data_IF_243457690979
#
_entry.id   IF_243457690979
#
_cell.length_a   1.000
_cell.length_b   1.000
_cell.length_c   1.000
_cell.angle_alpha   90.00
_cell.angle_beta   90.00
_cell.angle_gamma   90.00
#
_symmetry.space_group_name_H-M   'P 1'
#
loop_
_entity.id
_entity.type
_entity.pdbx_description
1 polymer ?
#
# COMPACT_ATOMS: atom_id res chain seq x y z
N UNK A 1 -25.52 5.28 -11.27
CA UNK A 1 -25.71 4.20 -9.99
C UNK A 1 -24.49 3.58 -9.89
N UNK A 2 -23.83 4.22 -9.04
CA UNK A 2 -22.45 3.69 -8.00
C UNK A 2 -22.73 2.63 -7.30
N UNK A 3 -22.20 1.35 -7.71
CA UNK A 3 -22.25 -0.20 -6.42
C UNK A 3 -21.29 0.24 -5.72
N UNK A 4 -22.06 0.14 -4.55
CA UNK A 4 -20.79 0.07 -3.41
C UNK A 4 -20.27 -0.75 -2.92
N UNK A 5 -18.51 -0.82 -3.18
CA UNK A 5 -17.70 -1.26 -2.31
C UNK A 5 -17.65 -1.41 -0.84
N UNK A 6 -18.87 -1.25 -0.15
CA UNK A 6 -19.08 -1.28 0.43
C UNK A 6 -18.62 -2.18 1.70
N UNK A 7 -17.56 -3.37 1.23
CA UNK A 7 -17.09 -3.82 2.28
C UNK A 7 -15.71 -4.95 2.13
N UNK A 8 -14.73 -3.52 1.59
CA UNK A 8 -13.31 -4.22 2.29
C UNK A 8 -12.90 -4.24 3.42
N UNK A 9 -12.99 -5.45 4.34
CA UNK A 9 -12.57 -5.15 5.55
C UNK A 9 -10.92 -4.52 5.40
N UNK A 10 -10.69 -3.41 6.58
CA UNK A 10 -9.63 -3.10 6.72
C UNK A 10 -8.29 -3.76 6.64
N UNK A 11 -8.26 -5.14 6.67
CA UNK A 11 -7.23 -5.48 6.94
C UNK A 11 -6.98 -7.11 6.02
N UNK A 12 -6.74 -6.54 4.55
CA UNK A 12 -6.25 -7.43 3.77
C UNK A 12 -4.86 -6.99 3.37
N UNK A 13 -4.10 -8.24 3.12
CA UNK A 13 -2.88 -7.99 2.23
C UNK A 13 -3.33 -7.60 1.04
N UNK A 14 -2.39 -6.07 1.15
CA UNK A 14 -2.42 -5.61 -0.56
C UNK A 14 -1.71 -6.69 -0.98
N UNK A 15 -2.55 -7.53 -2.50
CA UNK A 15 -1.98 -8.61 -3.24
C UNK A 15 -2.65 -9.55 -3.34
N UNK A 16 -4.18 -9.52 -2.82
CA UNK A 16 -4.79 -11.17 -2.70
C UNK A 16 -6.29 -10.58 -3.32
N UNK A 17 -6.44 -10.61 -4.25
CA UNK A 17 -7.76 -10.77 -5.17
C UNK A 17 -8.69 -12.10 -4.60
N UNK A 18 -9.15 -11.67 -2.83
CA UNK A 18 -10.08 -13.23 -2.51
C UNK A 18 -11.55 -12.70 -2.63
N UNK A 19 -11.94 -13.44 -3.77
CA UNK A 19 -13.32 -13.35 -4.04
C UNK A 19 -14.20 -15.08 -2.78
N UNK A 20 -13.73 -15.15 -1.50
CA UNK A 20 -14.09 -16.18 -0.42
C UNK A 20 -12.71 -16.75 -0.10
N UNK A 21 -13.00 -17.42 0.98
CA UNK A 21 -12.10 -18.28 1.37
C UNK A 21 -11.40 -19.32 1.09
N UNK A 22 -10.25 -19.24 0.86
CA UNK A 22 -9.45 -20.39 -0.01
C UNK A 22 -10.00 -21.84 0.19
N UNK A 23 -10.45 -22.92 -0.54
CA UNK A 23 -10.94 -23.92 -0.05
C UNK A 23 -10.10 -24.89 -0.50
N UNK A 24 -10.48 -26.15 1.17
CA UNK A 24 -9.04 -27.22 1.02
C UNK A 24 -9.79 -28.03 -0.31
N UNK A 25 -9.07 -28.45 -1.12
CA UNK A 25 -9.30 -29.29 -1.94
C UNK A 25 -10.07 -30.84 -1.26
N UNK A 26 -11.28 -30.91 -1.75
CA UNK A 26 -12.11 -32.23 -1.44
C UNK A 26 -12.39 -33.04 -2.51
N UNK A 27 -12.16 -34.09 -2.74
CA UNK A 27 -12.21 -35.06 -3.97
C UNK A 27 -14.03 -35.08 -4.19
N UNK A 28 -14.09 -34.22 -4.94
CA UNK A 28 -15.62 -33.94 -5.02
C UNK A 28 -15.69 -34.85 -6.80
N UNK A 29 -16.54 -35.68 -6.77
CA UNK A 29 -16.94 -36.43 -7.65
C UNK A 29 -17.95 -35.77 -8.49
N UNK A 30 -17.27 -34.76 -9.40
CA UNK A 30 -18.82 -34.30 -10.45
C UNK A 30 -19.26 -35.09 -11.25
N UNK A 31 -20.67 -34.31 -11.26
CA UNK A 31 -21.88 -35.08 -11.92
C UNK A 31 -22.07 -34.92 -13.50
N UNK A 32 -21.23 -33.19 -13.69
CA UNK A 32 -21.38 -32.83 -14.92
C UNK A 32 -19.58 -33.27 -15.64
N UNK A 33 -19.31 -33.40 -16.49
CA UNK A 33 -18.03 -34.20 -16.85
C UNK A 33 -17.07 -32.73 -17.34
N UNK A 34 -17.28 -31.56 -16.77
CA UNK A 34 -16.71 -30.54 -17.36
C UNK A 34 -15.27 -30.43 -16.48
N UNK A 35 -13.78 -30.18 -16.83
CA UNK A 35 -12.84 -29.90 -16.03
C UNK A 35 -12.87 -29.01 -15.59
N UNK A 36 -12.62 -28.84 -14.34
CA UNK A 36 -11.91 -27.26 -12.99
C UNK A 36 -11.25 -26.47 -14.48
N UNK A 37 -10.69 -27.18 -15.03
CA UNK A 37 -9.22 -25.99 -15.96
C UNK A 37 -10.72 -25.75 -17.24
N UNK A 38 -11.38 -25.92 -17.55
CA UNK A 38 -12.48 -25.57 -18.43
C UNK A 38 -13.36 -24.39 -18.08
N UNK A 39 -13.42 -25.08 -16.84
CA UNK A 39 -14.55 -23.96 -16.08
C UNK A 39 -13.75 -22.19 -15.87
N UNK A 40 -12.63 -22.83 -15.38
CA UNK A 40 -11.24 -21.47 -15.09
C UNK A 40 -11.73 -20.72 -16.36
N UNK A 41 -10.86 -21.46 -17.53
CA UNK A 41 -11.26 -20.88 -18.81
C UNK A 41 -12.02 -20.13 -19.39
N UNK A 42 -13.47 -20.78 -19.02
CA UNK A 42 -14.53 -20.20 -19.86
C UNK A 42 -14.50 -18.58 -19.17
N UNK A 43 -14.01 -18.06 -18.11
CA UNK A 43 -13.82 -16.45 -17.40
C UNK A 43 -13.44 -15.71 -18.27
N UNK A 44 -12.01 -16.36 -19.48
CA UNK A 44 -11.07 -15.21 -19.79
C UNK A 44 -11.57 -15.38 -21.50
N UNK A 45 -12.53 -16.55 -21.74
CA UNK A 45 -12.66 -16.88 -23.37
C UNK A 45 -14.27 -16.70 -23.70
N UNK A 46 -14.68 -16.53 -22.76
CA UNK A 46 -16.25 -16.19 -23.24
C UNK A 46 -17.06 -14.74 -23.26
N UNK A 47 -17.31 -14.49 -24.30
CA UNK A 47 -17.62 -12.94 -24.36
C UNK A 47 -18.27 -12.23 -23.06
N UNK A 48 -19.23 -12.55 -22.37
CA UNK A 48 -19.84 -12.52 -21.40
C UNK A 48 -20.19 -13.93 -19.88
N UNK A 49 -19.70 -13.54 -18.93
CA UNK A 49 -19.90 -14.36 -17.83
C UNK A 49 -21.95 -14.40 -17.29
N UNK A 50 -21.60 -15.74 -17.20
CA UNK A 50 -22.76 -16.49 -17.06
C UNK A 50 -23.45 -16.65 -15.45
N UNK A 51 -24.65 -16.53 -15.10
CA UNK A 51 -24.62 -16.42 -13.55
C UNK A 51 -25.30 -17.71 -13.23
N UNK A 52 -25.38 -18.85 -14.23
CA UNK A 52 -25.42 -20.37 -14.31
C UNK A 52 -24.07 -21.02 -13.85
N UNK A 53 -22.98 -20.52 -14.13
CA UNK A 53 -21.54 -20.92 -14.05
C UNK A 53 -21.29 -20.51 -12.43
N UNK A 54 -22.11 -19.86 -11.21
CA UNK A 54 -21.55 -19.92 -10.24
C UNK A 54 -22.81 -20.49 -8.86
N UNK A 55 -22.55 -20.90 -8.05
CA UNK A 55 -23.25 -20.82 -7.03
C UNK A 55 -24.18 -19.70 -6.52
N UNK A 56 -25.83 -19.91 -5.80
CA UNK A 56 -25.97 -18.48 -5.61
C UNK A 56 -25.42 -18.06 -4.31
N UNK A 57 -25.05 -18.69 -3.09
CA UNK A 57 -24.29 -18.60 -2.16
C UNK A 57 -22.83 -17.83 -2.48
N UNK A 58 -22.26 -17.83 -3.65
CA UNK A 58 -20.71 -17.06 -4.01
C UNK A 58 -21.05 -15.94 -4.46
N UNK A 59 -22.28 -15.59 -5.15
CA UNK A 59 -23.14 -14.71 -5.82
C UNK A 59 -23.84 -13.68 -4.44
N UNK A 60 -23.77 -13.75 -3.86
CA UNK A 60 -24.27 -13.15 -2.64
C UNK A 60 -23.45 -12.66 -1.55
N UNK A 61 -22.23 -13.31 -2.25
CA UNK A 61 -20.64 -12.41 -1.41
C UNK A 61 -20.17 -11.21 -2.70
N UNK A 62 -20.00 -11.43 -3.77
CA UNK A 62 -19.89 -11.01 -4.95
C UNK A 62 -20.87 -10.98 -5.98
N UNK A 63 -20.90 -9.90 -7.09
CA UNK A 63 -21.86 -9.61 -7.84
C UNK A 63 -20.96 -10.19 -9.45
N UNK A 64 -21.78 -10.56 -10.09
CA UNK A 64 -21.41 -10.66 -11.51
C UNK A 64 -20.27 -9.71 -12.44
N UNK A 65 -20.96 -8.13 -12.41
CA UNK A 65 -20.63 -7.39 -12.75
C UNK A 65 -19.04 -7.28 -11.93
N UNK A 66 -18.40 -7.26 -10.79
CA UNK A 66 -17.81 -7.07 -9.80
C UNK A 66 -16.73 -8.09 -10.40
N UNK A 67 -17.39 -9.64 -10.67
CA UNK A 67 -16.41 -10.88 -11.08
C UNK A 67 -15.74 -10.45 -12.43
N UNK A 68 -16.60 -9.36 -13.48
CA UNK A 68 -16.37 -9.32 -14.47
C UNK A 68 -15.00 -8.20 -14.85
N UNK A 69 -15.29 -6.99 -13.89
CA UNK A 69 -14.63 -6.27 -13.90
C UNK A 69 -12.99 -7.14 -13.55
N UNK A 70 -12.86 -7.82 -12.66
CA UNK A 70 -11.77 -8.44 -12.07
C UNK A 70 -10.90 -9.21 -13.43
N UNK A 71 -11.86 -9.80 -13.86
CA UNK A 71 -11.37 -10.57 -14.77
C UNK A 71 -10.83 -9.70 -15.86
N UNK A 72 -11.31 -8.41 -16.39
CA UNK A 72 -10.74 -7.55 -16.98
C UNK A 72 -9.76 -6.73 -16.44
N UNK A 73 -9.54 -6.66 -15.42
CA UNK A 73 -8.38 -5.83 -14.70
C UNK A 73 -7.52 -6.92 -14.32
N UNK A 74 -7.15 -8.31 -14.68
CA UNK A 74 -6.72 -9.46 -14.81
C UNK A 74 -5.34 -9.50 -16.26
N UNK A 75 -6.83 -9.57 -17.72
CA UNK A 75 -6.34 -9.35 -18.87
C UNK A 75 -5.88 -8.51 -18.99
N UNK A 76 -5.97 -6.81 -18.35
CA UNK A 76 -5.66 -5.81 -18.56
C UNK A 76 -3.94 -5.66 -18.25
N UNK A 77 -3.52 -6.24 -17.09
CA UNK A 77 -2.76 -6.51 -16.71
C UNK A 77 -1.72 -7.04 -17.21
N UNK A 78 -2.16 -8.82 -17.59
CA UNK A 78 -1.27 -9.66 -18.31
C UNK A 78 -1.56 -10.16 -19.50
N UNK A 79 -2.60 -9.51 -20.26
CA UNK A 79 -2.76 -9.24 -21.80
C UNK A 79 -3.74 -10.61 -21.68
N UNK A 80 -3.18 -11.18 -23.35
CA UNK A 80 -4.58 -11.93 -23.27
C UNK A 80 -4.34 -13.45 -22.97
N UNK A 81 -5.42 -13.74 -22.43
CA UNK A 81 -5.41 -15.56 -21.68
C UNK A 81 -5.08 -16.61 -23.17
N UNK A 82 -4.22 -17.43 -22.84
CA UNK A 82 -3.41 -18.70 -23.84
C UNK A 82 -3.71 -19.94 -23.06
N UNK A 83 -3.53 -20.46 -22.37
CA UNK A 83 -3.83 -21.78 -21.44
C UNK A 83 -4.12 -21.57 -19.78
N UNK A 84 -4.15 -22.77 -19.10
CA UNK A 84 -4.58 -22.88 -17.92
C UNK A 84 -3.50 -24.48 -17.45
N UNK A 85 -2.86 -24.80 -16.84
CA UNK A 85 -2.27 -25.72 -16.23
C UNK A 85 -2.94 -25.91 -14.72
N UNK A 86 -2.91 -27.30 -14.18
CA UNK A 86 -3.50 -27.74 -13.05
C UNK A 86 -2.40 -28.19 -12.41
N UNK A 87 -2.01 -27.90 -11.16
CA UNK A 87 -0.73 -27.60 -10.54
C UNK A 87 -1.07 -28.36 -8.97
N UNK A 88 -0.36 -28.72 -7.91
CA UNK A 88 -0.25 -29.21 -6.74
C UNK A 88 -1.02 -28.76 -5.52
N UNK A 89 -1.01 -27.34 -5.73
CA UNK A 89 -2.01 -26.21 -5.35
C UNK A 89 -3.22 -25.00 -5.69
N UNK A 90 -3.17 -25.60 -7.18
CA UNK A 90 -3.87 -24.66 -7.51
C UNK A 90 -3.98 -25.09 -9.16
N UNK A 91 -4.42 -23.31 -10.15
CA UNK A 91 -4.13 -23.58 -10.73
C UNK A 91 -3.33 -22.59 -11.47
N UNK A 92 -2.44 -22.59 -12.79
CA UNK A 92 -1.90 -21.31 -13.43
C UNK A 92 -2.56 -21.20 -14.45
N UNK A 93 -2.59 -19.75 -14.72
CA UNK A 93 -3.50 -19.09 -15.81
C UNK A 93 -2.07 -18.80 -16.89
N UNK A 94 -1.84 -18.77 -17.90
CA UNK A 94 -0.65 -18.05 -19.06
C UNK A 94 -1.81 -17.02 -19.56
N UNK A 95 -1.07 -15.92 -19.69
CA UNK A 95 -1.61 -14.82 -20.46
C UNK A 95 -0.16 -14.40 -21.41
N UNK A 96 -0.83 -13.53 -22.35
CA UNK A 96 0.43 -13.41 -23.64
C UNK A 96 1.58 -12.35 -23.14
N UNK A 97 1.24 -12.17 -21.40
CA UNK A 97 2.67 -10.99 -20.81
C UNK A 97 2.56 -11.58 -19.07
N UNK A 98 2.10 -12.96 -19.11
CA UNK A 98 2.73 -13.12 -17.46
C UNK A 98 1.43 -14.16 -17.27
N UNK A 99 1.40 -14.81 -15.73
CA UNK A 99 0.67 -15.74 -15.47
C UNK A 99 0.34 -15.31 -14.45
N UNK A 100 -1.19 -16.17 -13.81
CA UNK A 100 -1.96 -15.68 -12.78
C UNK A 100 -2.33 -17.19 -11.90
N UNK A 101 -1.99 -17.56 -10.74
CA UNK A 101 -1.78 -18.70 -9.78
C UNK A 101 -3.74 -18.05 -9.26
N UNK A 102 -4.18 -19.06 -9.38
CA UNK A 102 -5.52 -19.55 -9.04
C UNK A 102 -6.07 -20.71 -8.16
N UNK A 103 -6.78 -20.22 -7.42
CA UNK A 103 -7.80 -21.22 -6.49
C UNK A 103 -9.67 -21.85 -6.98
N UNK A 104 -9.65 -22.94 -6.71
CA UNK A 104 -11.26 -23.40 -7.41
C UNK A 104 -11.73 -24.26 -6.37
N UNK A 105 -13.03 -23.80 -6.28
CA UNK A 105 -13.74 -24.77 -5.48
C UNK A 105 -15.11 -24.58 -6.30
N UNK A 106 -15.46 -26.31 -6.30
CA UNK A 106 -17.22 -26.35 -6.93
C UNK A 106 -17.92 -26.69 -6.13
N UNK A 107 -18.93 -26.74 -6.31
CA UNK A 107 -20.37 -27.31 -5.95
C UNK A 107 -20.50 -29.03 -6.49
N UNK A 108 -21.58 -29.92 -6.69
CA UNK A 108 -21.53 -31.26 -7.04
C UNK A 108 -22.26 -30.72 -8.60
N UNK A 109 -22.48 -29.97 -8.80
CA UNK A 109 -23.31 -29.30 -10.15
C UNK A 109 -22.55 -28.71 -10.80
N UNK A 110 -20.76 -28.24 -10.41
CA UNK A 110 -20.32 -27.59 -11.18
C UNK A 110 -19.95 -26.29 -11.30
N UNK A 111 -20.78 -25.69 -10.20
CA UNK A 111 -20.98 -24.28 -9.78
C UNK A 111 -19.63 -23.52 -9.32
N UNK A 112 -19.16 -22.50 -9.57
CA UNK A 112 -18.06 -21.80 -8.81
C UNK A 112 -18.49 -21.65 -7.28
N UNK A 113 -18.27 -22.09 -6.35
CA UNK A 113 -18.48 -21.86 -4.20
C UNK A 113 -17.22 -20.80 -4.33
N UNK A 114 -16.09 -20.81 -4.63
CA UNK A 114 -14.73 -20.23 -4.22
C UNK A 114 -14.07 -19.87 -5.24
N UNK A 115 -13.42 -18.60 -5.48
CA UNK A 115 -12.81 -18.13 -6.65
C UNK A 115 -11.37 -17.85 -5.90
N UNK A 116 -10.45 -17.53 -6.43
CA UNK A 116 -9.44 -16.65 -5.75
C UNK A 116 -8.20 -16.51 -6.81
N UNK A 117 -8.20 -15.68 -7.32
CA UNK A 117 -6.72 -15.13 -8.59
C UNK A 117 -5.95 -14.57 -7.19
N UNK A 118 -4.66 -15.01 -7.40
CA UNK A 118 -3.50 -14.35 -6.85
C UNK A 118 -3.13 -13.44 -8.01
N UNK A 119 -1.99 -12.53 -7.37
CA UNK A 119 -1.10 -10.99 -8.28
C UNK A 119 -0.88 -11.53 -8.98
N UNK A 120 -1.08 -10.95 -10.67
CA UNK A 120 -0.46 -11.33 -11.15
C UNK A 120 0.66 -11.47 -11.73
N UNK A 121 1.75 -12.55 -12.55
CA UNK A 121 3.20 -12.30 -12.14
C UNK A 121 3.63 -12.45 -13.87
N UNK A 122 4.15 -11.01 -14.44
CA UNK A 122 4.60 -10.83 -15.55
C UNK A 122 5.89 -11.84 -15.74
N UNK A 123 5.28 -12.10 -17.52
CA UNK A 123 7.37 -12.69 -18.02
C UNK A 123 8.17 -11.43 -17.54
N UNK A 124 9.30 -12.19 -17.35
CA UNK A 124 10.51 -11.34 -16.88
C UNK A 124 10.88 -10.50 -17.83
N UNK A 125 10.56 -9.46 -17.20
CA UNK A 125 10.75 -7.99 -18.50
C UNK A 125 12.10 -7.23 -17.65
N UNK A 126 12.86 -7.00 -18.51
CA UNK A 126 14.08 -6.49 -18.14
C UNK A 126 14.00 -5.25 -17.73
N UNK A 127 14.57 -4.38 -16.48
CA UNK A 127 14.78 -3.51 -16.02
C UNK A 127 14.37 -2.14 -17.17
N UNK A 128 14.49 -2.13 -18.40
CA UNK A 128 14.39 -1.44 -19.26
C UNK A 128 12.71 -0.91 -19.68
N UNK A 129 12.40 -2.42 -19.98
CA UNK A 129 10.96 -2.49 -20.01
C UNK A 129 10.01 -2.35 -18.89
N UNK A 130 10.26 -2.74 -17.62
CA UNK A 130 9.74 -2.25 -16.67
C UNK A 130 10.04 -0.92 -15.94
N UNK A 131 10.85 0.19 -16.73
CA UNK A 131 11.13 1.39 -16.69
C UNK A 131 9.70 2.20 -17.49
N UNK A 132 9.37 1.62 -18.78
CA UNK A 132 8.99 2.14 -19.87
C UNK A 132 7.56 1.92 -19.58
N UNK A 133 6.75 0.27 -18.90
CA UNK A 133 6.10 0.13 -18.11
C UNK A 133 5.61 0.57 -17.22
N UNK A 134 6.33 1.49 -16.36
CA UNK A 134 6.22 2.68 -15.40
C UNK A 134 5.76 3.96 -16.14
N UNK A 135 6.68 4.39 -16.96
CA UNK A 135 6.46 6.03 -17.72
C UNK A 135 5.34 5.74 -18.16
N UNK A 136 4.89 4.56 -18.36
CA UNK A 136 3.41 4.71 -19.39
C UNK A 136 1.97 4.39 -18.22
N UNK A 137 2.52 5.04 -17.22
CA UNK A 137 1.13 5.08 -16.30
C UNK A 137 0.61 6.35 -16.71
N UNK A 138 -0.58 6.76 -17.12
CA UNK A 138 -1.13 8.05 -16.59
C UNK A 138 -1.25 8.91 -15.19
N UNK A 139 -1.12 9.68 -14.92
CA UNK A 139 -0.20 10.96 -14.44
C UNK A 139 0.80 11.07 -13.70
N UNK A 140 0.85 10.64 -12.67
CA UNK A 140 2.58 11.14 -12.14
C UNK A 140 3.35 10.19 -11.48
N UNK A 141 4.34 9.31 -11.85
CA UNK A 141 4.97 7.86 -11.48
C UNK A 141 6.19 8.49 -10.59
N UNK A 142 6.98 8.16 -9.84
CA UNK A 142 8.21 8.03 -9.21
C UNK A 142 8.35 6.69 -9.42
N UNK A 143 9.90 5.88 -9.58
CA UNK A 143 10.15 4.65 -9.07
C UNK A 143 11.58 5.17 -8.30
N UNK A 144 12.13 4.25 -7.82
CA UNK A 144 13.49 3.65 -7.17
C UNK A 144 13.55 2.44 -6.88
N UNK A 145 14.56 1.50 -7.90
CA UNK A 145 15.32 0.59 -6.98
C UNK A 145 16.43 0.64 -7.04
N UNK A 146 17.14 0.40 -5.42
CA UNK A 146 18.94 0.76 -5.51
C UNK A 146 19.40 -0.50 -4.48
N UNK A 147 20.29 -0.92 -4.46
CA UNK A 147 21.25 -1.51 -3.84
C UNK A 147 22.34 -0.78 -3.02
N UNK A 148 22.27 -1.38 -1.74
CA UNK A 148 23.25 -0.87 -0.52
C UNK A 148 24.30 -1.49 -0.42
N UNK A 149 25.74 -1.17 -0.86
CA UNK A 149 27.18 -2.10 -0.57
C UNK A 149 27.42 -2.00 0.94
N UNK A 150 26.71 -1.70 1.88
CA UNK A 150 26.86 -1.81 3.01
C UNK A 150 26.96 -3.57 3.59
N UNK A 151 28.04 -4.13 3.86
CA UNK A 151 27.74 -5.60 4.95
C UNK A 151 27.19 -5.07 6.13
N UNK A 152 26.56 -5.36 6.86
CA UNK A 152 26.29 -5.59 8.31
C UNK A 152 27.72 -5.17 9.21
N UNK A 153 27.79 -3.99 9.46
CA UNK A 153 29.06 -3.55 10.66
C UNK A 153 30.36 -2.42 10.08
N UNK A 154 30.21 -2.64 8.59
CA UNK A 154 30.82 -1.42 8.08
C UNK A 154 30.87 -0.16 8.40
N UNK A 155 31.13 0.58 9.67
CA UNK A 155 31.41 1.87 9.52
C UNK A 155 32.04 3.22 8.92
N UNK A 156 31.81 2.07 7.27
CA UNK A 156 33.09 3.02 6.52
C UNK A 156 31.94 4.33 6.14
N UNK A 157 33.19 5.56 5.49
CA UNK A 157 32.43 7.08 5.06
C UNK A 157 31.92 6.60 3.92
N UNK A 158 30.74 7.48 3.34
CA UNK A 158 30.16 7.11 2.16
C UNK A 158 29.46 5.50 1.87
N UNK A 159 27.83 4.96 2.07
CA UNK A 159 27.51 4.26 1.69
C UNK A 159 27.29 4.25 -0.11
N UNK A 160 28.57 3.61 -0.79
CA UNK A 160 28.21 4.01 -2.39
C UNK A 160 26.94 2.97 -2.57
N UNK A 161 25.67 3.63 -2.73
CA UNK A 161 24.97 3.00 -2.98
C UNK A 161 24.36 2.80 -4.93
N UNK A 162 23.88 1.99 -5.48
CA UNK A 162 23.93 1.44 -7.17
C UNK A 162 22.25 1.68 -7.41
N UNK A 163 21.94 2.62 -7.95
CA UNK A 163 20.90 3.34 -8.47
C UNK A 163 20.60 1.27 -9.64
N UNK A 164 19.72 0.93 -9.23
CA UNK A 164 19.28 0.02 -10.10
C UNK A 164 18.29 0.17 -11.05
N UNK A 165 17.46 1.21 -10.56
CA UNK A 165 16.16 1.56 -12.02
C UNK A 165 15.96 3.02 -10.99
N UNK A 166 15.87 3.66 -11.65
CA UNK A 166 15.07 5.39 -10.86
C UNK A 166 14.80 5.65 -12.27
N UNK A 167 12.98 6.19 -12.08
CA UNK A 167 12.12 7.17 -12.75
C UNK A 167 11.49 8.01 -11.95
N UNK A 168 12.24 9.47 -12.36
CA UNK A 168 11.80 10.43 -11.34
C UNK A 168 11.68 10.57 -9.71
N UNK A 169 12.72 9.75 -9.38
CA UNK A 169 12.78 9.21 -8.23
C UNK A 169 13.17 10.53 -7.04
N UNK A 170 13.48 11.58 -7.52
CA UNK A 170 13.50 12.98 -6.61
C UNK A 170 12.33 14.04 -6.68
N UNK A 171 11.22 13.25 -7.77
CA UNK A 171 9.79 14.16 -7.58
C UNK A 171 9.16 13.65 -6.39
N UNK A 172 8.75 14.44 -5.37
CA UNK A 172 8.13 14.49 -4.12
C UNK A 172 6.63 14.79 -4.82
N UNK A 173 5.93 13.20 -4.73
CA UNK A 173 4.31 12.73 -5.12
C UNK A 173 4.05 12.50 -3.76
N UNK A 174 2.71 12.28 -3.92
CA UNK A 174 1.51 12.19 -2.69
C UNK A 174 1.65 10.51 -2.07
N UNK A 175 2.11 10.16 -0.82
CA UNK A 175 2.18 9.06 -0.62
C UNK A 175 1.30 8.50 0.48
N UNK A 176 -0.02 8.87 0.52
CA UNK A 176 -0.42 7.70 1.71
C UNK A 176 -0.21 7.60 2.87
N UNK A 177 -0.82 6.91 3.43
CA UNK A 177 -0.18 6.32 4.79
C UNK A 177 1.64 5.79 4.82
N UNK A 178 1.95 5.97 3.58
CA UNK A 178 3.64 5.66 3.71
C UNK A 178 4.21 6.77 4.61
N UNK A 179 3.69 7.87 4.71
CA UNK A 179 4.34 8.70 5.54
C UNK A 179 4.84 8.29 6.91
N UNK A 180 4.04 7.39 7.68
CA UNK A 180 3.90 6.68 8.78
C UNK A 180 5.56 6.20 9.03
N UNK A 181 6.58 6.35 8.33
CA UNK A 181 7.84 5.64 8.29
C UNK A 181 8.77 6.94 8.93
N UNK A 182 8.08 8.09 8.94
CA UNK A 182 8.73 9.60 9.29
C UNK A 182 8.57 9.38 10.95
N UNK A 183 7.07 8.98 11.04
CA UNK A 183 6.88 9.31 12.37
C UNK A 183 7.31 7.73 13.41
N UNK A 184 7.65 6.63 12.58
CA UNK A 184 8.54 5.76 13.33
C UNK A 184 9.46 6.08 13.64
N UNK A 185 10.69 7.00 13.20
CA UNK A 185 11.85 7.63 12.73
C UNK A 185 11.81 8.21 13.93
N UNK A 186 10.54 9.31 14.18
CA UNK A 186 11.31 10.52 15.12
C UNK A 186 10.80 9.45 16.81
N UNK A 187 9.57 8.64 16.91
CA UNK A 187 9.65 7.76 17.53
C UNK A 187 11.09 7.01 18.12
N UNK A 188 11.37 6.24 16.89
CA UNK A 188 13.07 5.86 17.05
C UNK A 188 13.88 6.73 17.65
N UNK A 189 14.23 7.89 17.34
CA UNK A 189 14.91 8.82 17.72
C UNK A 189 14.79 9.39 19.20
N UNK A 190 13.46 9.51 19.95
CA UNK A 190 12.80 9.28 21.35
C UNK A 190 13.76 8.46 21.71
N UNK A 191 13.16 7.48 21.67
CA UNK A 191 13.97 6.02 22.21
C UNK A 191 15.10 6.36 22.29
N UNK A 192 15.95 6.62 21.30
CA UNK A 192 17.50 6.25 21.50
C UNK A 192 17.73 7.34 22.15
N UNK A 193 17.33 8.72 22.43
CA UNK A 193 17.65 9.88 23.07
C UNK A 193 17.10 9.44 24.82
N UNK A 194 16.16 8.21 24.87
CA UNK A 194 15.75 8.39 26.41
C UNK A 194 14.73 8.86 26.88
N UNK A 195 13.82 9.54 25.72
CA UNK A 195 13.17 9.90 26.37
C UNK A 195 11.32 9.80 26.42
N UNK A 196 11.72 7.78 25.64
CA UNK A 196 10.80 7.43 25.85
C UNK A 196 11.21 5.14 25.88
N UNK A 197 10.11 5.04 26.26
CA UNK A 197 10.67 3.47 25.80
C UNK A 197 9.71 2.20 25.56
N UNK A 198 9.70 1.29 24.72
CA UNK A 198 8.60 0.66 23.73
C UNK A 198 7.70 0.06 24.79
N UNK A 199 8.25 0.00 26.04
CA UNK A 199 6.75 -0.72 26.65
C UNK A 199 6.08 0.62 28.17
N UNK A 200 6.83 1.81 27.35
CA UNK A 200 5.83 3.06 27.90
C UNK A 200 4.42 2.44 27.54
N UNK A 201 3.12 2.95 28.66
CA UNK A 201 2.03 2.27 28.30
C UNK A 201 1.45 3.64 27.81
N UNK A 202 0.57 3.60 27.36
CA UNK A 202 0.02 4.96 26.32
C UNK A 202 -1.54 4.84 26.84
N UNK A 203 -1.72 5.68 26.98
CA UNK A 203 -3.38 5.64 27.45
C UNK A 203 -4.58 6.10 26.19
N UNK A 204 -5.51 5.33 25.44
CA UNK A 204 -6.33 5.56 24.14
C UNK A 204 -7.20 7.56 24.53
N UNK A 205 -7.00 8.05 23.71
CA UNK A 205 -7.66 9.35 24.13
C UNK A 205 -8.91 9.44 22.65
N UNK A 206 -10.03 10.18 23.19
CA UNK A 206 -10.82 9.91 21.76
C UNK A 206 -10.52 11.32 20.75
N UNK A 207 -9.90 12.20 21.23
CA UNK A 207 -9.65 13.42 20.53
C UNK A 207 -8.07 13.38 19.26
N UNK A 208 -7.44 11.96 19.70
CA UNK A 208 -6.87 11.45 19.02
C UNK A 208 -7.26 10.23 18.11
N UNK A 209 -8.08 9.88 18.29
CA UNK A 209 -8.72 9.06 16.80
C UNK A 209 -9.11 9.77 15.78
N UNK A 210 -9.07 8.69 14.49
CA UNK A 210 -8.68 8.69 13.58
C UNK A 210 -9.81 8.00 12.45
N UNK A 211 -9.94 8.55 11.34
CA UNK A 211 -11.05 7.29 10.21
C UNK A 211 -9.77 6.32 9.97
N UNK A 212 -10.19 4.97 9.89
CA UNK A 212 -9.57 4.31 9.58
C UNK A 212 -8.95 4.25 8.20
N UNK A 213 -8.23 3.59 8.04
CA UNK A 213 -7.42 2.11 8.31
C UNK A 213 -6.90 1.87 9.41
N UNK A 214 -6.92 0.83 9.75
CA UNK A 214 -7.14 -0.11 11.43
C UNK A 214 -8.18 -0.28 12.54
N UNK A 215 -8.61 -0.53 13.25
CA UNK A 215 -9.26 -0.52 13.88
C UNK A 215 -9.70 0.04 15.40
N UNK A 216 -8.40 0.88 15.99
CA UNK A 216 -8.13 1.48 17.13
C UNK A 216 -9.25 2.31 17.51
N UNK A 217 -10.09 2.89 16.01
CA UNK A 217 -10.58 3.85 16.68
C UNK A 217 -11.97 3.32 17.24
N UNK A 218 -12.09 2.02 16.91
CA UNK A 218 -13.48 1.83 17.67
C UNK A 218 -13.97 1.20 19.31
N UNK A 219 -12.06 0.87 19.41
CA UNK A 219 -11.82 0.62 21.02
C UNK A 219 -12.38 1.89 21.98
N UNK A 220 -12.40 1.37 23.44
CA UNK A 220 -13.20 2.61 24.56
C UNK A 220 -12.01 3.53 24.64
N UNK A 221 -12.04 4.81 24.86
CA UNK A 221 -11.10 5.60 25.57
C UNK A 221 -10.42 4.98 26.51
N UNK A 222 -9.58 5.36 27.02
CA UNK A 222 -9.04 4.74 28.55
C UNK A 222 -8.42 3.30 28.16
N UNK A 223 -8.85 2.85 27.17
CA UNK A 223 -7.53 2.10 27.12
C UNK A 223 -6.24 1.59 26.80
N UNK A 224 -5.46 0.85 27.33
CA UNK A 224 -3.85 0.93 27.26
C UNK A 224 -3.49 -0.03 26.41
N UNK A 225 -2.33 -0.13 25.84
CA UNK A 225 -1.32 -0.34 25.17
C UNK A 225 0.03 0.26 25.27
N UNK A 226 1.18 -0.61 25.04
CA UNK A 226 2.67 -0.24 25.00
C UNK A 226 2.25 0.04 23.74
N UNK A 227 3.75 1.55 23.64
CA UNK A 227 4.46 1.80 22.29
C UNK A 227 4.80 1.08 21.46
N UNK A 228 5.32 0.07 22.16
CA UNK A 228 5.32 -1.12 20.83
C UNK A 228 4.36 -1.36 20.09
N UNK A 229 3.51 -1.69 20.52
CA UNK A 229 1.75 -2.08 20.03
C UNK A 229 1.53 -0.96 19.46
N UNK A 230 1.89 -0.14 19.50
CA UNK A 230 1.18 1.26 18.80
C UNK A 230 1.50 1.37 17.70
N UNK A 231 3.06 1.84 17.97
CA UNK A 231 4.06 1.40 16.73
C UNK A 231 3.83 0.25 15.62
N UNK A 232 3.36 -0.90 16.11
CA UNK A 232 3.12 -2.05 15.55
C UNK A 232 1.99 -2.43 14.52
N UNK A 233 0.81 -1.48 15.40
CA UNK A 233 -0.36 -1.58 14.15
C UNK A 233 -0.15 -0.30 13.38
N UNK A 234 0.34 0.67 13.79
CA UNK A 234 0.74 1.47 12.79
C UNK A 234 1.46 1.18 11.58
N UNK A 235 2.64 0.50 11.74
CA UNK A 235 3.02 -0.08 10.63
C UNK A 235 2.41 -0.97 9.50
N UNK A 236 2.09 -2.33 10.81
CA UNK A 236 1.50 -3.21 9.96
C UNK A 236 0.02 -3.60 9.20
N UNK A 237 -0.86 -2.61 10.43
CA UNK A 237 -1.86 -2.51 9.92
C UNK A 237 -2.63 -0.89 9.26
N UNK A 238 -1.64 -0.61 8.86
CA UNK A 238 -1.41 1.21 8.68
C UNK A 238 -2.69 1.96 9.69
N UNK A 239 -2.83 1.21 10.84
CA UNK A 239 -3.76 2.13 11.78
C UNK A 239 -3.53 3.97 12.04
N UNK A 240 -4.92 4.41 11.43
CA UNK A 240 -4.39 5.91 12.11
C UNK A 240 -4.42 6.38 13.36
N UNK A 241 -5.41 5.75 13.70
CA UNK A 241 -5.66 6.09 15.37
C UNK A 241 -4.50 5.85 16.03
N UNK A 242 -3.50 4.48 15.72
CA UNK A 242 -2.38 4.42 16.17
C UNK A 242 -1.26 5.39 16.21
N UNK A 243 -1.15 6.04 14.72
CA UNK A 243 -0.63 6.62 13.98
C UNK A 243 -0.61 7.97 14.86
N UNK A 244 -1.71 8.56 15.05
CA UNK A 244 -2.19 9.88 15.94
C UNK A 244 -2.00 10.31 17.08
N UNK A 245 -1.75 9.02 17.83
CA UNK A 245 -1.48 8.98 19.32
C UNK A 245 0.06 8.60 19.36
N UNK A 246 1.11 8.28 18.49
CA UNK A 246 2.34 8.14 18.54
C UNK A 246 2.71 9.61 17.59
N UNK A 247 2.05 10.19 16.75
CA UNK A 247 2.27 11.57 16.43
C UNK A 247 2.14 12.47 17.45
N UNK A 248 1.22 12.23 18.11
CA UNK A 248 1.03 13.87 19.60
C UNK A 248 1.90 12.98 20.57
N UNK A 249 2.71 11.79 21.06
CA UNK A 249 3.06 11.62 21.73
C UNK A 249 4.57 12.30 21.27
N UNK A 250 5.51 11.87 19.96
CA UNK A 250 6.44 12.30 20.20
C UNK A 250 6.64 13.54 19.62
N UNK A 251 5.41 14.63 18.98
CA UNK A 251 4.95 15.87 18.95
C UNK A 251 5.73 15.95 17.42
N UNK A 252 4.64 17.24 16.67
CA UNK A 252 5.06 17.67 15.08
C UNK A 252 6.18 18.05 14.61
N UNK A 253 7.24 18.73 16.00
CA UNK A 253 8.25 19.18 15.68
C UNK A 253 9.23 18.03 15.56
N UNK A 254 9.19 17.22 16.13
CA UNK A 254 9.97 15.79 15.60
C UNK A 254 9.80 14.93 14.55
N UNK A 255 8.47 14.95 14.12
CA UNK A 255 8.28 14.53 12.95
C UNK A 255 9.04 14.94 11.61
N UNK A 256 8.71 16.84 12.09
CA UNK A 256 9.36 17.41 10.92
C UNK A 256 10.83 17.64 10.72
N UNK A 257 11.47 17.62 12.30
CA UNK A 257 12.64 17.15 12.26
C UNK A 257 13.34 15.96 11.30
N UNK A 258 12.19 14.58 11.88
CA UNK A 258 12.75 13.89 11.13
C UNK A 258 12.77 13.68 9.97
N UNK A 259 11.86 14.47 8.85
CA UNK A 259 11.62 14.46 7.68
C UNK A 259 12.86 15.34 6.89
N UNK A 260 13.15 16.02 7.97
CA UNK A 260 14.33 17.51 7.32
C UNK A 260 15.79 16.87 7.11
N UNK A 261 15.59 15.77 8.07
CA UNK A 261 17.43 15.07 7.65
C UNK A 261 17.44 14.41 6.95
N UNK A 262 16.16 13.77 6.27
CA UNK A 262 16.56 12.81 4.28
C UNK A 262 16.38 14.02 3.58
N UNK A 263 15.83 15.06 3.37
CA UNK A 263 15.82 16.53 2.60
C UNK A 263 17.21 16.84 2.36
N UNK A 264 17.87 16.29 1.58
CA UNK A 264 19.47 16.96 1.01
C UNK A 264 19.44 18.00 -0.06
N UNK A 265 19.90 19.32 0.18
CA UNK A 265 19.78 20.39 -1.16
C UNK A 265 18.91 21.36 0.01
N UNK A 266 20.15 22.48 0.36
CA UNK A 266 19.67 23.89 0.93
C UNK A 266 19.13 25.11 -0.68
N UNK A 267 19.56 24.74 -1.88
CA UNK A 267 18.64 25.66 -2.95
C UNK A 267 17.43 26.02 -3.42
N UNK A 268 17.03 26.94 -3.31
CA UNK A 268 15.85 27.24 -3.37
C UNK A 268 15.94 27.47 -5.10
N UNK A 269 14.54 26.59 -5.04
CA UNK A 269 13.95 26.32 -6.59
C UNK A 269 14.12 24.18 -7.32
N UNK A 270 15.02 23.91 -6.34
CA UNK A 270 14.62 22.66 -6.08
C UNK A 270 13.65 21.53 -5.99
N UNK A 271 13.21 20.49 -6.04
CA UNK A 271 12.18 19.83 -6.08
C UNK A 271 11.73 19.80 -4.57
N UNK A 272 12.67 19.19 -3.98
CA UNK A 272 13.01 18.82 -2.33
C UNK A 272 12.13 20.53 -1.74
N UNK A 273 12.63 21.76 -1.87
CA UNK A 273 11.80 22.47 -0.92
C UNK A 273 10.62 23.08 -1.46
N UNK A 274 10.34 22.28 -2.42
CA UNK A 274 8.56 22.30 -2.43
C UNK A 274 8.01 21.20 -1.57
N UNK A 275 8.47 19.87 -1.39
CA UNK A 275 8.43 19.02 -0.49
C UNK A 275 8.44 19.68 1.18
N UNK A 276 9.23 19.76 1.57
CA UNK A 276 9.31 20.44 2.49
C UNK A 276 8.13 21.65 2.81
N UNK A 277 8.03 22.58 2.01
CA UNK A 277 7.16 23.36 2.12
C UNK A 277 5.28 22.95 2.46
N UNK A 278 5.45 21.71 1.11
CA UNK A 278 4.11 21.34 1.19
C UNK A 278 3.83 20.02 2.23
N UNK A 279 4.37 19.95 3.02
CA UNK A 279 4.29 19.10 4.48
C UNK A 279 4.73 20.19 5.62
N UNK A 280 4.33 21.81 5.95
CA UNK A 280 4.76 22.26 6.92
C UNK A 280 3.40 23.01 6.86
N UNK A 281 2.58 22.93 7.65
CA UNK A 281 3.48 21.78 8.82
C UNK A 281 2.69 20.54 8.76
N UNK A 282 3.01 19.47 9.14
CA UNK A 282 3.07 18.32 8.81
C UNK A 282 1.55 18.04 9.60
N UNK A 283 0.90 17.63 9.13
CA UNK A 283 -0.55 16.89 8.85
C UNK A 283 -0.66 15.61 10.14
N UNK A 284 -1.70 15.52 11.05
CA UNK A 284 -1.56 14.32 11.32
C UNK A 284 -2.93 13.54 10.78
N UNK A 285 -3.23 12.19 10.85
CA UNK A 285 -4.25 11.62 9.96
C UNK A 285 -6.01 12.10 10.26
N UNK A 286 -5.68 12.80 11.46
CA UNK A 286 -7.19 12.93 11.65
C UNK A 286 -7.73 14.69 10.93
N UNK A 287 -6.41 15.24 11.32
CA UNK A 287 -6.16 16.36 10.29
C UNK A 287 -6.23 16.83 9.15
N UNK A 288 -5.52 15.83 8.46
CA UNK A 288 -5.57 15.36 7.52
C UNK A 288 -7.41 15.05 6.80
N UNK A 289 -8.14 14.03 7.61
CA UNK A 289 -9.61 13.90 6.77
C UNK A 289 -10.42 15.07 7.18
N UNK A 290 -10.20 16.03 8.16
CA UNK A 290 -11.05 17.15 8.81
C UNK A 290 -10.93 18.05 7.07
N UNK A 291 -9.69 17.68 6.71
CA UNK A 291 -9.49 19.06 5.63
C UNK A 291 -9.91 18.78 4.32
N UNK A 292 -9.81 17.46 4.44
CA UNK A 292 -10.28 17.10 3.26
C UNK A 292 -12.14 16.26 2.91
N UNK A 293 -12.67 16.88 4.35
CA UNK A 293 -14.40 16.97 4.31
C UNK A 293 -14.52 17.82 3.43
N UNK A 294 -15.66 17.59 2.54
CA UNK A 294 -16.11 18.72 1.72
C UNK A 294 -17.09 19.44 2.12
N UNK A 295 -17.50 19.38 3.82
CA UNK A 295 -17.72 20.28 4.63
C UNK A 295 -16.65 21.80 4.70
N UNK A 296 -15.74 21.63 4.40
CA UNK A 296 -14.62 22.20 5.07
C UNK A 296 -14.06 23.04 3.93
N UNK A 297 -14.53 22.51 2.54
CA UNK A 297 -13.89 23.70 1.55
C UNK A 297 -13.78 24.64 1.09
N UNK A 298 -14.26 25.15 2.42
CA UNK A 298 -13.37 26.79 2.91
C UNK A 298 -12.34 26.79 2.77
N UNK A 299 -11.79 26.17 4.33
CA UNK A 299 -10.83 25.41 5.06
C UNK A 299 -9.43 24.91 4.02
N UNK A 300 -10.23 24.69 3.41
CA UNK A 300 -9.30 23.49 2.36
C UNK A 300 -8.28 24.42 1.11
N UNK A 301 -9.38 25.33 0.78
CA UNK A 301 -8.68 26.64 -0.04
C UNK A 301 -8.05 27.31 0.85
N UNK A 302 -8.25 27.74 2.14
CA UNK A 302 -7.23 28.61 2.50
C UNK A 302 -5.93 28.23 3.32
N UNK A 303 -6.40 26.50 3.31
CA UNK A 303 -4.94 25.56 3.38
C UNK A 303 -3.52 25.57 2.42
N UNK A 304 -4.12 25.66 1.37
CA UNK A 304 -3.67 25.90 -0.19
C UNK A 304 -2.91 27.33 -0.69
N UNK A 305 -3.02 27.80 1.05
CA UNK A 305 -2.46 29.19 1.10
C UNK A 305 -1.26 28.96 2.27
N UNK A 306 0.29 28.80 1.90
CA UNK A 306 0.68 27.90 3.24
C UNK A 306 0.96 29.54 3.88
N UNK A 307 0.92 30.55 4.35
CA UNK A 307 0.68 31.74 5.23
C UNK A 307 -0.21 31.23 6.22
N UNK A 308 -1.52 30.38 5.75
CA UNK A 308 -2.66 30.77 6.45
C UNK A 308 -2.60 29.32 7.25
N UNK A 309 -1.86 28.30 6.65
CA UNK A 309 -1.92 26.66 7.32
C UNK A 309 -1.68 26.99 9.10
N UNK A 310 -0.55 27.76 9.55
CA UNK A 310 -0.62 27.34 11.09
C UNK A 310 -1.22 27.72 11.58
N UNK A 311 -2.68 28.85 11.49
CA UNK A 311 -3.72 29.32 11.98
C UNK A 311 -4.85 28.24 11.93
N UNK A 312 -4.55 27.88 10.92
CA UNK A 312 -5.94 26.30 10.24
C UNK A 312 -5.84 25.79 11.06
N UNK A 313 -4.14 24.95 11.50
CA UNK A 313 -3.75 23.76 11.86
C UNK A 313 -4.79 23.61 13.49
N UNK A 314 -4.52 25.18 14.05
CA UNK A 314 -4.99 25.43 15.93
C UNK A 314 -6.63 25.05 15.64
N UNK A 315 -7.40 25.16 14.67
CA UNK A 315 -8.76 25.12 13.97
C UNK A 315 -9.17 23.78 14.31
N UNK A 316 -8.70 23.30 13.29
CA UNK A 316 -8.98 21.05 12.86
C UNK A 316 -8.93 20.20 14.12
N UNK A 317 -9.07 19.93 15.87
CA UNK A 317 -9.17 19.63 16.20
C UNK A 317 -10.27 20.03 16.86
N UNK A 318 -11.21 20.91 16.96
CA UNK A 318 -12.46 21.35 17.86
C UNK A 318 -13.39 21.08 16.16
N UNK A 319 -13.10 20.36 15.42
CA UNK A 319 -14.00 20.14 14.22
C UNK A 319 -14.12 18.73 13.85
N UNK A 320 -15.46 18.06 13.81
CA UNK A 320 -15.80 16.77 13.62
C UNK A 320 -15.02 15.81 12.71
N UNK A 321 -14.52 14.95 12.58
CA UNK A 321 -14.17 13.61 11.92
C UNK A 321 -15.41 13.76 10.84
N UNK A 322 -15.15 13.19 9.71
CA UNK A 322 -15.81 13.81 8.62
C UNK A 322 -16.61 11.94 8.50
N UNK A 323 -17.52 11.53 7.71
CA UNK A 323 -18.51 10.40 7.67
C UNK A 323 -16.80 9.47 6.64
N UNK A 324 -16.49 8.01 6.93
CA UNK A 324 -15.52 7.88 6.01
C UNK A 324 -16.00 7.05 4.57
N UNK A 325 -17.19 7.08 4.00
CA UNK A 325 -17.49 6.92 2.89
C UNK A 325 -17.35 8.13 2.01
N UNK A 326 -17.50 9.20 2.21
CA UNK A 326 -17.11 10.13 1.66
C UNK A 326 -15.51 10.33 0.83
N UNK A 327 -14.98 9.30 1.30
CA UNK A 327 -13.52 8.93 0.68
C UNK A 327 -13.23 7.75 -0.21
N UNK A 328 -14.30 7.41 -0.30
CA UNK A 328 -14.69 6.08 -1.44
C UNK A 328 -15.20 6.65 -2.82
N UNK A 329 -15.81 7.83 -2.85
CA UNK A 329 -16.31 8.26 -3.67
C UNK A 329 -15.26 8.73 -5.15
N UNK A 330 -14.04 8.48 -4.83
CA UNK A 330 -13.03 8.77 -6.18
C UNK A 330 -11.67 10.05 -5.42
N UNK A 331 -11.18 9.40 -6.21
CA UNK A 331 -9.42 10.96 -6.22
C UNK A 331 -9.87 12.43 -5.47
N UNK A 332 -9.52 12.85 -4.55
CA UNK A 332 -10.12 13.75 -3.69
C UNK A 332 -9.17 15.20 -3.30
N UNK A 333 -8.28 15.73 -3.64
CA UNK A 333 -7.52 16.67 -3.27
C UNK A 333 -6.72 16.37 -3.12
N UNK A 334 -5.66 15.35 -3.58
CA UNK A 334 -4.21 14.48 -4.12
C UNK A 334 -3.39 16.23 -4.06
N UNK A 335 -3.40 17.42 -3.92
CA UNK A 335 -2.70 18.46 -3.84
C UNK A 335 -2.25 19.09 -2.46
N UNK A 336 -3.49 17.77 -1.34
CA UNK A 336 -3.55 17.97 0.63
C UNK A 336 -3.23 16.64 0.60
N UNK A 337 -1.96 16.41 0.63
CA UNK A 337 -1.14 14.97 1.44
C UNK A 337 0.03 15.29 1.55
N UNK A 338 1.13 13.89 2.19
CA UNK A 338 2.17 13.85 2.67
C UNK A 338 3.13 13.75 1.19
N UNK A 339 3.89 14.88 1.11
CA UNK A 339 4.68 14.59 -0.53
C UNK A 339 6.04 14.39 0.07
N UNK A 340 6.56 12.97 -1.19
CA UNK A 340 7.93 12.38 -0.67
C UNK A 340 8.48 11.85 -1.66
N UNK A 341 9.60 12.13 -1.95
CA UNK A 341 10.31 11.25 -3.23
C UNK A 341 10.60 9.87 -2.55
N UNK A 342 10.48 8.97 -3.75
CA UNK A 342 11.40 7.78 -3.43
C UNK A 342 12.60 7.58 -3.06
N UNK A 343 13.21 8.59 -3.04
CA UNK A 343 14.79 8.54 -2.34
C UNK A 343 14.75 8.59 -1.18
N UNK A 344 14.17 9.78 -0.53
CA UNK A 344 13.62 10.17 0.66
C UNK A 344 12.68 8.79 1.15
N UNK A 345 12.05 8.52 0.77
CA UNK A 345 11.04 6.83 1.33
C UNK A 345 12.52 5.89 1.35
N UNK A 346 13.25 5.51 0.50
CA UNK A 346 13.85 5.07 0.87
C UNK A 346 14.94 4.97 1.48
N UNK A 347 15.61 6.02 1.95
CA UNK A 347 16.26 6.47 3.07
C UNK A 347 16.22 6.57 4.71
N UNK A 348 14.66 7.06 4.85
CA UNK A 348 13.32 6.47 5.77
C UNK A 348 13.84 5.02 6.31
N UNK A 349 13.12 4.42 5.29
CA UNK A 349 12.89 2.73 5.12
C UNK A 349 14.14 2.34 5.60
N UNK A 350 15.19 2.38 4.97
CA UNK A 350 16.46 1.76 5.78
C UNK A 350 16.99 2.19 7.73
N UNK A 351 16.76 3.44 7.63
CA UNK A 351 16.53 3.44 9.18
C UNK A 351 15.84 2.82 9.77
N UNK A 352 14.48 2.37 9.43
CA UNK A 352 13.40 1.88 10.41
C UNK A 352 13.68 0.65 9.80
N UNK A 353 13.97 0.34 9.01
CA UNK A 353 14.22 -1.35 8.49
C UNK A 353 14.35 -2.50 9.48
N UNK A 354 15.29 -1.97 10.18
CA UNK A 354 16.03 -3.28 11.45
C UNK A 354 15.13 -3.26 12.44
N UNK A 355 13.86 -2.27 12.39
CA UNK A 355 12.82 -2.55 13.64
C UNK A 355 12.05 -4.15 13.35
N UNK A 356 11.95 -4.70 14.29
CA UNK A 356 11.05 -6.05 14.47
C UNK A 356 9.63 -6.07 13.84
N UNK A 357 9.00 -4.73 14.34
CA UNK A 357 7.78 -4.56 14.20
C UNK A 357 7.81 -4.27 12.09
N UNK A 358 8.57 -3.85 11.74
CA UNK A 358 8.48 -3.83 10.48
C UNK A 358 8.68 -5.02 9.54
N UNK A 359 8.78 -6.60 10.06
CA UNK A 359 8.63 -7.45 9.06
C UNK A 359 7.25 -8.40 9.34
N UNK A 360 6.38 -7.77 10.16
CA UNK A 360 5.01 -8.42 10.13
C UNK A 360 4.31 -8.13 9.06
N UNK A 361 4.80 -7.47 8.59
CA UNK A 361 3.44 -7.24 7.06
C UNK A 361 4.52 -7.03 5.41
N UNK A 362 4.73 -7.99 5.00
CA UNK A 362 5.69 -8.27 4.08
C UNK A 362 5.38 -7.47 3.00
N UNK A 363 3.81 -7.02 2.34
CA UNK A 363 3.28 -6.40 1.56
C UNK A 363 3.00 -7.12 0.50
N UNK A 364 3.33 -7.18 -0.44
CA UNK A 364 3.97 -7.67 -1.98
C UNK A 364 4.95 -8.53 -2.18
N UNK A 365 5.54 -8.90 -1.00
CA UNK A 365 6.78 -9.87 -1.10
C UNK A 365 6.43 -11.12 -0.29
N UNK A 366 7.35 -12.20 -0.88
CA UNK A 366 7.13 -13.08 -0.53
C UNK A 366 7.66 -13.47 0.56
N UNK A 367 7.90 -13.41 1.98
CA UNK A 367 9.15 -13.40 2.86
C UNK A 367 9.78 -14.81 2.99
N UNK A 368 9.55 -15.58 2.31
CA UNK A 368 10.04 -16.90 2.21
C UNK A 368 11.50 -16.46 0.80
N UNK A 369 10.96 -15.47 0.27
CA UNK A 369 12.42 -15.63 -0.77
C UNK A 369 13.83 -14.72 -0.58
N UNK A 370 13.68 -14.09 0.74
CA UNK A 370 14.64 -12.79 1.14
C UNK A 370 14.56 -13.49 2.97
N UNK A 371 15.86 -13.25 3.27
CA UNK A 371 16.28 -12.88 4.68
C UNK A 371 15.41 -12.00 5.44
N UNK A 372 15.26 -10.63 5.15
CA UNK A 372 14.48 -9.26 5.45
C UNK A 372 13.51 -9.09 4.64
N UNK A 373 12.12 -9.04 5.03
CA UNK A 373 11.43 -7.86 4.26
C UNK A 373 11.06 -6.91 5.45
N UNK A 374 11.04 -5.82 5.10
CA UNK A 374 10.10 -4.34 5.55
C UNK A 374 9.61 -3.88 5.12
N UNK A 375 8.03 -3.05 4.63
CA UNK A 375 7.17 -2.96 4.26
C UNK A 375 6.51 -1.93 4.64
N UNK A 376 6.06 -0.91 3.77
CA UNK A 376 5.03 0.12 4.41
C UNK A 376 4.62 0.34 3.18
N UNK A 377 3.30 0.28 2.58
CA UNK A 377 2.40 1.19 1.86
C UNK A 377 1.56 2.19 2.27
N UNK A 378 1.38 3.11 1.50
CA UNK A 378 0.18 4.05 1.40
C UNK A 378 -0.82 3.97 0.37
N UNK A 379 -1.86 4.22 0.71
CA UNK A 379 -3.16 4.56 -0.16
C UNK A 379 -4.12 5.21 0.36
N UNK A 380 -4.76 6.15 -1.03
CA UNK A 380 -5.99 6.54 -1.02
C UNK A 380 -6.61 6.69 -2.75
N UNK A 381 -7.55 6.97 -2.48
CA UNK A 381 -8.08 7.36 -3.95
C UNK A 381 -7.39 8.07 -4.75
N UNK A 382 -6.61 7.26 -6.03
CA UNK A 382 -5.95 8.51 -7.29
C UNK A 382 -4.12 8.18 -6.29
N UNK A 383 -3.78 7.84 -5.04
CA UNK A 383 -2.66 7.55 -4.68
C UNK A 383 -2.68 6.33 -4.09
N UNK A 384 -1.08 5.87 -5.08
CA UNK A 384 -0.73 4.11 -5.01
C UNK A 384 0.98 4.84 -4.08
N UNK A 385 1.03 3.65 -3.13
CA UNK A 385 2.72 3.73 -2.73
C UNK A 385 3.18 2.42 -2.32
N UNK A 386 4.13 1.76 -2.67
CA UNK A 386 4.98 0.75 -2.03
C UNK A 386 6.22 1.16 -1.12
N UNK A 387 6.56 0.66 -0.52
CA UNK A 387 7.83 0.76 -0.61
C UNK A 387 8.51 0.09 0.67
N UNK A 388 9.72 -0.96 0.07
CA UNK A 388 10.04 -1.93 0.88
C UNK A 388 11.90 -2.24 0.88
N UNK A 389 12.06 -2.16 2.27
CA UNK A 389 13.47 -2.57 2.22
C UNK A 389 13.77 -4.06 2.05
N UNK A 390 14.88 -4.89 1.31
CA UNK A 390 14.71 -6.31 1.43
C UNK A 390 16.37 -6.57 1.65
N UNK A 391 16.73 -7.58 2.24
CA UNK A 391 17.86 -8.48 2.41
C UNK A 391 17.80 -10.06 2.16
N UNK A 392 18.82 -9.97 1.17
CA UNK A 392 18.51 -11.32 0.32
C UNK A 392 19.67 -12.39 1.26
N UNK A 393 19.87 -13.75 0.62
CA UNK A 393 20.40 -14.44 1.77
C UNK A 393 21.97 -14.16 1.52
N UNK A 394 22.60 -13.40 0.89
CA UNK A 394 24.03 -13.18 0.94
C UNK A 394 24.24 -12.16 1.75
N UNK A 395 23.21 -11.39 2.81
CA UNK A 395 22.97 -9.95 3.01
C UNK A 395 23.29 -8.98 2.24
N UNK A 396 22.82 -9.05 1.18
CA UNK A 396 22.82 -7.95 0.36
C UNK A 396 21.19 -7.01 0.72
N UNK A 397 21.40 -5.85 0.67
CA UNK A 397 20.10 -4.93 1.43
C UNK A 397 20.09 -4.05 -0.06
N UNK A 398 18.68 -3.52 -0.32
CA UNK A 398 17.73 -3.36 -1.35
C UNK A 398 17.18 -2.90 -0.80
N UNK A 399 16.79 -1.73 -1.57
CA UNK A 399 15.02 -0.57 -1.31
C UNK A 399 14.61 -0.40 -2.89
N UNK A 400 13.00 -0.65 -2.69
CA UNK A 400 12.45 -0.34 -4.03
C UNK A 400 11.37 0.47 -3.40
N UNK A 401 11.13 1.44 -4.21
CA UNK A 401 9.85 2.49 -3.35
C UNK A 401 9.61 3.16 -5.02
N UNK A 402 7.63 2.93 -4.94
CA UNK A 402 6.99 3.06 -6.52
C UNK A 402 5.61 4.14 -5.92
N UNK A 403 5.47 5.03 -6.35
CA UNK A 403 4.26 5.92 -6.10
C UNK A 403 3.80 6.30 -7.53
N UNK A 404 2.36 5.89 -7.44
CA UNK A 404 1.46 6.28 -8.67
C UNK A 404 0.46 7.51 -7.74
N UNK A 405 0.49 8.79 -8.41
CA UNK A 405 -0.94 9.47 -8.41
C UNK A 405 -1.41 9.93 -9.82
N UNK A 406 -2.60 9.58 -9.77
CA UNK A 406 -3.43 9.58 -11.04
C UNK A 406 -4.96 10.22 -10.60
N UNK A 407 -5.45 11.70 -10.55
CA UNK A 407 -6.48 12.24 -10.82
C UNK A 407 -7.92 11.46 -10.70
N UNK A 408 -7.64 10.80 -11.76
CA UNK A 408 -8.70 9.82 -13.01
C UNK A 408 -8.67 8.43 -12.08
N UNK A 409 -8.26 8.03 -10.99
CA UNK A 409 -8.18 6.81 -10.23
C UNK A 409 -6.76 5.91 -11.02
N UNK A 410 -6.59 4.74 -10.12
CA UNK A 410 -5.28 3.91 -10.09
C UNK A 410 -6.30 2.47 -10.72
N UNK A 411 -5.19 1.57 -11.36
CA UNK A 411 -5.13 0.76 -11.97
C UNK A 411 -4.10 -0.18 -10.71
N UNK A 412 -4.89 -0.86 -9.32
CA UNK A 412 -4.01 -0.78 -8.21
C UNK A 412 -3.27 -2.44 -8.48
N UNK A 413 -3.89 -3.25 -9.68
CA UNK A 413 -3.52 -4.49 -10.04
C UNK A 413 -2.44 -4.25 -10.74
N UNK A 414 -2.46 -3.18 -11.98
CA UNK A 414 -1.56 -2.89 -13.36
C UNK A 414 -0.69 -2.15 -12.15
N UNK A 415 -0.40 -1.78 -10.90
CA UNK A 415 0.45 -1.42 -10.52
C UNK A 415 1.33 -2.13 -9.16
N UNK A 416 0.58 -2.91 -8.68
CA UNK A 416 1.37 -3.87 -8.09
C UNK A 416 1.50 -5.23 -8.56
N UNK A 417 1.19 -5.21 -10.05
CA UNK A 417 2.04 -6.35 -10.34
C UNK A 417 3.38 -6.24 -11.03
N UNK A 418 3.39 -4.53 -11.57
CA UNK A 418 4.77 -4.03 -12.23
C UNK A 418 5.81 -3.87 -10.84
N UNK A 419 5.06 -3.13 -9.70
CA UNK A 419 5.88 -3.60 -8.49
C UNK A 419 6.63 -5.02 -7.96
N UNK A 420 5.73 -5.84 -7.92
CA UNK A 420 6.48 -6.83 -7.52
C UNK A 420 7.67 -8.14 -8.85
N UNK A 421 7.13 -7.04 -10.10
CA UNK A 421 7.70 -7.62 -11.25
C UNK A 421 9.35 -7.16 -11.05
N UNK A 422 9.09 -5.59 -10.29
CA UNK A 422 10.63 -5.25 -10.22
C UNK A 422 11.30 -5.62 -9.17
N UNK A 423 10.73 -5.74 -8.03
CA UNK A 423 11.66 -7.25 -7.16
C UNK A 423 11.77 -8.14 -7.20
N UNK A 424 11.67 -8.70 -8.39
CA UNK A 424 11.83 -10.08 -8.61
C UNK A 424 13.35 -10.01 -9.40
N UNK A 425 13.56 -9.13 -10.23
CA UNK A 425 14.58 -8.28 -10.84
C UNK A 425 15.88 -8.56 -9.85
N UNK A 426 15.34 -8.52 -8.59
CA UNK A 426 16.59 -8.64 -7.76
C UNK A 426 17.20 -9.56 -6.77
N UNK A 427 16.51 -11.01 -7.09
CA UNK A 427 16.42 -12.21 -6.68
C UNK A 427 18.11 -12.71 -7.58
#
# INVERSE_FOLDING_TARGET
MAASLSNRQPNRPIGELTIAQAPKRQPTTLQNNVPPTQILSRLFTEPELQRVWFADSFLAQISLAEISQIVQGIQGSVGDYQSIEDVDNGFVLTFSRGAVPAHLALNNQGQITGLLFETPQLSALSLSELQAEFAALPGQVHVLAMRSNTQDGDEGPEESSEEILALSADQPLAVGSTFKLFVLDALQRKIAAGEHQWDDVITLKDEWKSLPSGFLQTWPAGSQLTLESLATLMISQSDNTATDHVFNLVGRDAVEDAFRSYVNGESEGQPNARAKERNHPFLTTREFFVLKDPVNVRILRRWRRSNERKSILSALPALPLPDVNLFNAGPQAIDVEWFFSARELCSVMNNVAQLPLMNINPGLVNPNDWQRVAFKGGSEPGVENFTTALTDAQGQHFCVSATWNNEAGIDELRFSTLYRSLIETMR
#
